data_IF_831053899094
#
_entry.id   IF_831053899094
#
_cell.length_a   1.000
_cell.length_b   1.000
_cell.length_c   1.000
_cell.angle_alpha   90.00
_cell.angle_beta   90.00
_cell.angle_gamma   90.00
#
_symmetry.space_group_name_H-M   'P 1'
#
loop_
_entity.id
_entity.type
_entity.pdbx_description
1 polymer ?
#
# COMPACT_ATOMS: atom_id res chain seq x y z
N UNK A 1 -17.57 -16.89 0.89
CA UNK A 1 -17.96 -15.81 -0.43
C UNK A 1 -16.98 -14.91 -0.74
N UNK A 2 -16.38 -14.93 -1.66
CA UNK A 2 -14.94 -14.35 -2.20
C UNK A 2 -15.18 -12.67 -2.21
N UNK A 3 -14.25 -11.54 -1.01
CA UNK A 3 -14.90 -10.43 -1.78
C UNK A 3 -14.73 -9.75 -2.55
N UNK A 4 -15.01 -8.85 -3.01
CA UNK A 4 -14.92 -7.93 -4.21
C UNK A 4 -14.16 -7.72 -4.65
N UNK A 5 -12.65 -7.53 -4.22
CA UNK A 5 -11.65 -7.41 -4.88
C UNK A 5 -11.03 -8.70 -5.31
N UNK A 6 -11.12 -9.91 -4.68
CA UNK A 6 -10.61 -11.05 -5.34
C UNK A 6 -11.29 -11.32 -6.25
N UNK A 7 -13.01 -11.37 -6.73
CA UNK A 7 -13.56 -10.82 -7.64
C UNK A 7 -13.02 -10.38 -8.83
N UNK A 8 -12.65 -9.03 -8.46
CA UNK A 8 -12.46 -8.65 -9.75
C UNK A 8 -11.01 -9.11 -10.36
N UNK A 9 -9.80 -9.37 -9.55
CA UNK A 9 -8.66 -9.76 -9.65
C UNK A 9 -8.76 -11.42 -10.66
N UNK A 10 -9.89 -12.20 -9.95
CA UNK A 10 -10.02 -13.19 -10.64
C UNK A 10 -10.65 -13.08 -12.15
N UNK A 11 -11.30 -11.58 -12.52
CA UNK A 11 -12.08 -11.40 -13.47
C UNK A 11 -10.98 -11.05 -14.50
N UNK A 12 -9.59 -10.68 -14.16
CA UNK A 12 -8.69 -9.93 -15.09
C UNK A 12 -8.22 -11.07 -16.12
N UNK A 13 -8.25 -10.74 -17.55
CA UNK A 13 -8.11 -11.47 -18.30
C UNK A 13 -6.63 -12.55 -18.41
N UNK A 14 -5.11 -11.62 -17.40
CA UNK A 14 -4.16 -11.78 -17.56
C UNK A 14 -3.86 -13.22 -16.32
N UNK A 15 -4.79 -12.56 -15.29
CA UNK A 15 -5.25 -13.71 -14.23
C UNK A 15 -5.90 -15.06 -14.63
N UNK A 16 -7.32 -15.16 -15.61
CA UNK A 16 -7.44 -16.11 -16.28
C UNK A 16 -6.77 -16.84 -17.24
N UNK A 17 -5.80 -16.05 -17.95
CA UNK A 17 -4.77 -16.93 -18.85
C UNK A 17 -3.88 -17.49 -17.85
N UNK A 18 -3.66 -16.79 -16.82
CA UNK A 18 -2.23 -17.64 -15.64
C UNK A 18 -2.89 -18.82 -14.75
N UNK A 19 -4.57 -19.21 -14.59
CA UNK A 19 -5.11 -20.28 -14.12
C UNK A 19 -5.52 -21.20 -15.25
N UNK A 20 -5.36 -20.95 -16.38
CA UNK A 20 -5.90 -21.53 -17.73
C UNK A 20 -4.15 -22.32 -17.91
N UNK A 21 -3.52 -21.34 -17.70
CA UNK A 21 -2.19 -22.29 -18.15
C UNK A 21 -1.27 -23.02 -17.35
N UNK A 22 -0.90 -24.13 -17.67
CA UNK A 22 -0.28 -25.52 -17.04
C UNK A 22 1.20 -25.42 -16.70
N UNK A 23 1.32 -24.31 -15.73
CA UNK A 23 2.36 -23.96 -14.84
C UNK A 23 3.23 -24.86 -14.07
N UNK A 24 2.80 -26.64 -14.45
CA UNK A 24 2.76 -27.59 -13.64
C UNK A 24 2.32 -27.45 -12.41
N UNK A 25 0.71 -26.79 -12.27
CA UNK A 25 0.07 -26.46 -11.12
C UNK A 25 -1.33 -26.57 -11.85
N UNK A 26 -2.09 -27.23 -10.62
CA UNK A 26 -3.90 -27.41 -11.13
C UNK A 26 -4.21 -26.11 -10.65
N UNK A 27 -5.59 -25.97 -11.62
CA UNK A 27 -6.00 -24.23 -11.59
C UNK A 27 -6.43 -24.05 -10.34
N UNK A 28 -7.00 -24.98 -9.45
CA UNK A 28 -7.00 -24.94 -8.11
C UNK A 28 -6.11 -24.45 -7.04
N UNK A 29 -4.71 -25.12 -7.59
CA UNK A 29 -3.31 -24.61 -6.55
C UNK A 29 -3.14 -23.36 -7.01
N UNK A 30 -3.58 -22.77 -8.22
CA UNK A 30 -3.01 -21.87 -8.71
C UNK A 30 -3.71 -20.34 -8.39
N UNK A 31 -5.42 -21.03 -7.90
CA UNK A 31 -6.24 -20.02 -7.41
C UNK A 31 -5.95 -19.66 -6.08
N UNK A 32 -5.46 -20.57 -5.25
CA UNK A 32 -5.44 -21.08 -3.63
C UNK A 32 -3.91 -19.51 -3.93
N UNK A 33 -3.03 -19.57 -4.55
CA UNK A 33 -1.71 -19.14 -4.35
C UNK A 33 -1.97 -17.65 -4.82
N UNK A 34 -3.13 -17.29 -5.56
CA UNK A 34 -3.52 -15.73 -6.25
C UNK A 34 -4.05 -15.29 -4.57
N UNK A 35 -5.13 -16.00 -4.10
CA UNK A 35 -5.77 -15.83 -2.83
C UNK A 35 -5.14 -15.63 -1.92
N UNK A 36 -4.17 -16.35 -1.46
CA UNK A 36 -2.52 -15.98 -0.58
C UNK A 36 -2.24 -14.60 -0.87
N UNK A 37 -1.97 -14.15 -1.89
CA UNK A 37 -1.37 -13.04 -2.17
C UNK A 37 -2.21 -12.44 -2.38
N UNK A 38 -3.62 -12.22 -2.25
CA UNK A 38 -4.61 -11.11 -1.79
C UNK A 38 -4.43 -10.98 -0.39
N UNK A 39 -4.44 -12.13 0.54
CA UNK A 39 -4.78 -11.97 1.80
C UNK A 39 -3.55 -11.07 2.19
N UNK A 40 -2.22 -11.73 1.59
CA UNK A 40 -0.62 -10.72 1.71
C UNK A 40 -0.78 -9.01 1.27
N UNK A 41 -1.64 -8.90 0.83
CA UNK A 41 -1.65 -7.72 0.58
C UNK A 41 -2.68 -6.80 1.03
N UNK A 42 -4.06 -7.43 1.70
CA UNK A 42 -4.47 -6.50 2.50
C UNK A 42 -4.08 -5.91 3.50
N UNK A 43 -4.31 -4.80 3.73
CA UNK A 43 -4.38 -4.06 4.78
C UNK A 43 -5.69 -3.40 5.24
N UNK A 44 -5.62 -2.51 6.26
CA UNK A 44 -6.53 -1.46 6.68
C UNK A 44 -6.17 -0.02 7.12
N UNK A 45 -6.38 1.13 6.60
CA UNK A 45 -5.62 2.10 7.31
C UNK A 45 -6.73 2.71 7.98
N UNK A 46 -6.60 3.04 9.63
CA UNK A 46 -7.46 3.70 10.63
C UNK A 46 -6.90 4.82 10.54
N UNK A 47 -7.40 5.76 9.88
CA UNK A 47 -6.33 7.05 10.13
C UNK A 47 -6.47 8.12 11.14
N UNK A 48 -7.51 8.25 11.81
CA UNK A 48 -7.67 8.66 13.24
C UNK A 48 -6.72 8.17 14.11
N UNK A 49 -6.15 6.88 13.78
CA UNK A 49 -5.01 6.38 14.75
C UNK A 49 -3.43 6.83 14.50
N UNK A 50 -3.80 6.64 12.62
CA UNK A 50 -2.48 6.98 12.24
C UNK A 50 -2.01 8.16 12.66
N UNK A 51 -3.18 9.19 12.28
CA UNK A 51 -2.71 10.91 13.14
C UNK A 51 -2.31 10.81 14.42
N UNK A 52 -2.68 9.65 15.15
CA UNK A 52 -2.14 10.02 16.61
C UNK A 52 -0.36 8.97 16.80
N UNK A 53 -0.28 8.65 15.70
CA UNK A 53 1.06 8.36 15.67
C UNK A 53 2.26 9.19 15.71
N UNK A 54 2.18 10.40 14.69
CA UNK A 54 2.69 12.05 14.94
C UNK A 54 3.22 11.90 16.55
N UNK A 55 2.72 11.94 17.48
CA UNK A 55 2.91 12.26 19.25
C UNK A 55 3.99 11.59 19.59
N UNK A 56 3.65 10.15 19.56
CA UNK A 56 5.55 9.74 20.03
C UNK A 56 6.93 10.31 19.14
N UNK A 57 6.50 10.90 17.48
CA UNK A 57 7.40 11.08 17.12
C UNK A 57 7.50 12.53 16.87
N UNK A 58 7.21 13.07 18.05
CA UNK A 58 7.34 14.43 18.08
C UNK A 58 8.35 15.54 18.36
N UNK A 59 9.31 14.62 19.07
CA UNK A 59 10.47 15.24 19.70
C UNK A 59 11.70 15.24 18.55
N UNK A 60 11.04 14.32 16.79
CA UNK A 60 12.40 14.83 16.12
C UNK A 60 11.50 15.57 15.13
N UNK A 61 10.18 15.31 15.02
CA UNK A 61 9.44 15.99 13.56
C UNK A 61 9.43 17.44 14.13
N UNK A 62 9.43 17.93 15.25
CA UNK A 62 9.86 19.30 15.63
C UNK A 62 10.97 19.71 15.32
N UNK A 63 12.51 19.32 15.23
CA UNK A 63 13.39 19.79 14.88
C UNK A 63 13.87 19.63 13.78
N UNK A 64 12.36 19.11 12.42
CA UNK A 64 12.25 19.58 11.55
C UNK A 64 11.61 20.75 10.64
N UNK A 65 11.86 21.37 10.07
CA UNK A 65 11.44 22.77 9.41
C UNK A 65 10.67 21.83 8.25
N UNK A 66 9.42 22.32 7.91
CA UNK A 66 8.51 21.80 6.86
C UNK A 66 7.84 22.53 6.32
N UNK A 67 8.42 22.67 4.51
CA UNK A 67 8.33 23.70 3.62
C UNK A 67 7.21 22.98 3.04
N UNK A 68 6.08 23.37 2.47
CA UNK A 68 4.50 23.10 1.77
C UNK A 68 5.06 23.75 0.91
N UNK A 69 5.02 22.94 -0.37
CA UNK A 69 4.98 23.16 -1.85
C UNK A 69 3.95 22.71 -2.91
N UNK A 70 3.18 23.67 -3.75
CA UNK A 70 2.48 22.87 -4.37
C UNK A 70 0.98 21.95 -3.99
N UNK A 71 0.76 22.41 -2.79
CA UNK A 71 -0.31 21.58 -1.93
C UNK A 71 -1.79 21.94 -2.67
N UNK A 72 -1.90 22.68 -3.46
CA UNK A 72 -3.34 22.88 -3.85
C UNK A 72 -3.42 21.80 -5.23
N UNK A 73 -2.21 21.06 -6.02
CA UNK A 73 -2.20 20.34 -7.07
C UNK A 73 -2.57 18.95 -6.05
N UNK A 74 -2.29 18.38 -5.04
CA UNK A 74 -2.84 17.50 -4.50
C UNK A 74 -3.97 16.93 -4.25
N UNK A 75 -4.57 18.90 -3.37
CA UNK A 75 -6.04 18.86 -3.05
C UNK A 75 -7.10 19.07 -4.20
N UNK A 76 -6.26 19.36 -5.22
CA UNK A 76 -7.43 19.40 -6.95
C UNK A 76 -7.14 17.78 -7.12
N UNK A 77 -6.47 17.26 -7.30
CA UNK A 77 -6.60 15.77 -7.58
C UNK A 77 -7.28 14.91 -6.70
N UNK A 78 -6.95 15.13 -5.43
CA UNK A 78 -7.85 14.37 -4.28
C UNK A 78 -9.07 14.98 -4.07
N UNK A 79 -9.77 15.84 -4.85
CA UNK A 79 -11.12 16.49 -4.49
C UNK A 79 -11.85 15.85 -5.63
N UNK A 80 -10.93 15.84 -7.32
CA UNK A 80 -11.78 15.54 -8.23
C UNK A 80 -11.72 14.14 -8.49
N UNK A 81 -10.98 12.88 -7.56
CA UNK A 81 -10.98 11.70 -7.55
C UNK A 81 -10.04 10.45 -6.61
N UNK A 82 -9.87 9.16 -7.21
CA UNK A 82 -8.35 8.66 -6.49
C UNK A 82 -7.15 9.31 -7.21
N UNK A 83 -6.41 9.56 -6.16
CA UNK A 83 -4.98 9.94 -6.64
C UNK A 83 -4.09 9.13 -6.61
N UNK A 84 -2.75 8.59 -7.19
CA UNK A 84 -1.48 8.50 -7.10
C UNK A 84 -0.61 9.15 -6.73
N UNK A 85 0.42 9.01 -5.44
CA UNK A 85 1.31 9.97 -5.39
C UNK A 85 2.65 9.37 -5.79
N UNK A 86 3.08 9.92 -6.60
CA UNK A 86 4.23 9.17 -7.33
C UNK A 86 5.62 10.44 -6.86
N UNK A 87 6.24 9.77 -5.67
CA UNK A 87 7.28 10.53 -4.89
C UNK A 87 8.43 9.70 -5.67
N UNK A 88 9.70 10.75 -5.66
CA UNK A 88 11.24 10.30 -5.44
C UNK A 88 11.56 9.77 -4.14
N UNK A 89 12.44 9.27 -3.85
CA UNK A 89 12.89 8.53 -2.51
C UNK A 89 14.60 8.74 -2.32
N UNK A 90 14.80 9.80 -1.48
CA UNK A 90 16.26 10.24 -1.17
C UNK A 90 16.37 10.31 0.38
N UNK A 91 15.42 10.27 1.00
CA UNK A 91 15.35 10.09 2.72
C UNK A 91 14.65 9.05 3.17
N UNK A 92 14.77 8.52 4.31
CA UNK A 92 13.66 7.29 4.97
C UNK A 92 12.86 8.56 5.68
N UNK A 93 13.24 10.01 5.78
CA UNK A 93 12.41 10.83 6.61
C UNK A 93 11.13 11.50 5.56
N UNK A 94 11.58 11.07 4.30
CA UNK A 94 10.06 11.29 3.41
C UNK A 94 8.93 10.96 3.58
N UNK A 95 8.86 9.46 4.05
CA UNK A 95 7.95 8.55 4.34
C UNK A 95 7.06 9.06 5.89
N UNK A 96 7.64 10.10 6.72
CA UNK A 96 7.40 10.64 7.87
C UNK A 96 6.68 11.80 7.37
N UNK A 97 7.77 12.87 6.49
CA UNK A 97 7.33 14.10 6.09
C UNK A 97 6.36 14.40 5.25
N UNK A 98 6.60 13.53 3.92
CA UNK A 98 5.40 14.28 2.91
C UNK A 98 3.96 14.04 3.55
N UNK A 99 3.57 12.45 4.32
CA UNK A 99 2.35 12.37 4.74
C UNK A 99 2.24 13.51 5.91
N UNK A 100 2.83 13.96 6.87
CA UNK A 100 2.20 15.04 7.78
C UNK A 100 2.25 16.31 6.96
N UNK A 101 2.71 16.92 5.74
CA UNK A 101 2.71 18.08 4.87
C UNK A 101 1.28 17.76 4.63
N UNK A 102 0.72 16.36 4.29
CA UNK A 102 -0.43 16.79 3.78
C UNK A 102 -1.48 17.26 4.75
N UNK A 103 -1.24 16.23 6.26
CA UNK A 103 -2.49 16.27 7.05
C UNK A 103 -2.64 17.58 7.79
N UNK A 104 -1.22 18.69 7.89
CA UNK A 104 -1.29 19.85 8.16
C UNK A 104 -2.19 20.45 7.15
N UNK A 105 -2.52 20.32 5.72
CA UNK A 105 -3.02 20.83 4.96
C UNK A 105 -4.58 20.12 4.85
N UNK A 106 -5.03 19.09 5.64
CA UNK A 106 -6.40 18.99 5.41
C UNK A 106 -6.37 17.66 4.49
N UNK A 107 -5.39 17.45 4.01
CA UNK A 107 -5.29 16.44 2.67
C UNK A 107 -4.97 15.25 3.32
N UNK A 108 -5.93 14.08 3.18
CA UNK A 108 -5.75 12.76 3.76
C UNK A 108 -4.54 12.03 2.99
N UNK A 109 -3.61 11.63 3.84
CA UNK A 109 -2.36 10.99 3.26
C UNK A 109 -2.79 9.70 2.62
N UNK A 110 -1.84 9.50 1.49
CA UNK A 110 -1.95 8.09 0.83
C UNK A 110 -1.93 7.19 1.59
N UNK A 111 -2.17 5.71 0.61
CA UNK A 111 -1.88 4.38 1.65
C UNK A 111 -0.65 4.09 0.91
N UNK A 112 0.79 3.77 1.83
CA UNK A 112 2.04 3.84 0.68
C UNK A 112 2.45 2.38 -0.15
N UNK A 113 3.03 1.99 -0.34
CA UNK A 113 3.81 0.52 -0.45
C UNK A 113 5.01 0.35 0.21
N UNK A 114 5.51 -0.65 0.84
CA UNK A 114 6.42 -0.62 1.84
C UNK A 114 6.72 -2.09 1.72
N UNK A 115 8.27 -1.99 1.51
CA UNK A 115 8.54 -3.74 1.25
C UNK A 115 8.55 -4.59 2.53
N UNK A 116 8.26 -5.57 2.17
CA UNK A 116 7.50 -6.71 3.23
C UNK A 116 8.47 -6.90 4.37
N UNK A 117 9.82 -6.59 4.22
CA UNK A 117 10.54 -6.68 5.45
C UNK A 117 10.26 -6.35 6.85
N UNK A 118 9.34 -5.22 6.65
CA UNK A 118 9.29 -4.26 7.28
C UNK A 118 7.50 -4.74 8.12
N UNK A 119 6.74 -5.97 7.66
CA UNK A 119 6.62 -6.34 8.30
C UNK A 119 6.45 -7.62 9.32
N UNK A 120 7.01 -7.36 10.18
CA UNK A 120 7.67 -8.33 11.10
C UNK A 120 7.50 -7.73 12.37
N UNK A 121 7.45 -8.71 13.42
CA UNK A 121 6.98 -8.17 15.09
C UNK A 121 5.73 -6.99 15.38
N UNK A 122 5.54 -6.16 15.97
CA UNK A 122 4.99 -5.38 16.35
C UNK A 122 5.10 -4.46 15.14
N UNK A 123 5.78 -3.54 14.46
CA UNK A 123 5.68 -3.11 13.36
C UNK A 123 4.65 -3.48 12.14
N UNK A 124 4.81 -4.70 12.64
CA UNK A 124 3.78 -5.29 11.37
C UNK A 124 2.30 -5.00 11.33
N UNK A 125 1.75 -5.42 12.46
CA UNK A 125 0.44 -5.05 12.95
C UNK A 125 0.47 -3.64 12.99
N UNK A 126 1.54 -2.23 13.06
CA UNK A 126 0.87 -1.20 13.16
C UNK A 126 0.42 -0.92 11.02
N UNK A 127 2.10 -1.42 10.72
CA UNK A 127 1.62 -1.14 9.27
C UNK A 127 0.28 -1.82 8.25
N UNK A 128 0.13 -2.86 8.79
CA UNK A 128 -1.30 -3.68 8.52
C UNK A 128 -2.78 -2.72 8.61
N UNK A 129 -2.65 -2.95 9.87
CA UNK A 129 -3.98 -2.33 10.64
C UNK A 129 -3.75 -0.87 11.02
N UNK A 130 -2.63 -0.13 10.77
CA UNK A 130 -3.64 1.17 11.55
C UNK A 130 -2.49 2.33 10.26
N UNK A 131 -1.77 2.13 9.57
CA UNK A 131 -0.90 2.83 8.29
C UNK A 131 -1.53 2.60 6.83
N UNK A 132 -2.27 0.98 7.13
CA UNK A 132 -2.80 0.46 6.03
C UNK A 132 -1.41 0.39 5.21
N UNK A 133 -0.15 0.65 5.14
CA UNK A 133 0.98 -0.10 3.97
C UNK A 133 0.64 -1.27 3.24
N UNK A 134 0.73 -1.00 2.15
CA UNK A 134 0.75 -2.42 1.36
C UNK A 134 2.24 -2.95 1.59
N UNK A 135 1.93 -4.53 1.72
CA UNK A 135 3.28 -5.20 1.59
C UNK A 135 3.75 -5.57 0.30
N UNK A 136 5.05 -5.02 -0.45
CA UNK A 136 5.39 -5.55 -1.45
C UNK A 136 6.97 -6.32 -1.59
N UNK A 137 6.50 -7.52 -2.45
CA UNK A 137 8.07 -8.42 -2.08
C UNK A 137 8.95 -7.14 -3.35
N UNK A 138 10.07 -7.45 -2.94
CA UNK A 138 11.11 -6.62 -3.85
C UNK A 138 11.94 -8.51 -4.58
N UNK A 139 12.06 -7.69 -5.73
CA UNK A 139 12.72 -9.36 -6.74
C UNK A 139 12.20 -10.20 -6.70
N UNK A 140 10.41 -10.76 -6.83
CA UNK A 140 9.96 -11.63 -6.89
C UNK A 140 9.90 -12.04 -8.29
N UNK A 141 10.39 -13.18 -8.52
CA UNK A 141 10.02 -13.89 -9.75
C UNK A 141 9.24 -14.90 -9.27
N UNK A 142 8.15 -14.79 -8.90
CA UNK A 142 7.12 -15.85 -8.64
C UNK A 142 6.04 -15.03 -9.72
N UNK A 143 5.12 -16.03 -10.80
CA UNK A 143 4.57 -15.16 -12.05
C UNK A 143 3.10 -15.20 -11.00
N UNK A 144 2.88 -16.13 -10.13
CA UNK A 144 1.27 -16.10 -9.05
C UNK A 144 1.44 -14.84 -8.36
N UNK A 145 2.75 -14.14 -8.16
CA UNK A 145 2.69 -12.82 -7.05
C UNK A 145 2.36 -11.45 -8.23
N UNK A 146 3.07 -11.85 -9.02
CA UNK A 146 3.58 -10.86 -10.34
C UNK A 146 1.87 -10.54 -11.32
N UNK A 147 1.04 -11.82 -11.38
CA UNK A 147 -0.17 -11.10 -11.80
C UNK A 147 -1.20 -10.90 -11.24
N UNK A 148 -0.86 -11.21 -9.65
CA UNK A 148 -1.70 -11.06 -8.59
C UNK A 148 -1.55 -9.39 -8.16
N UNK A 149 -0.84 -9.02 -8.82
CA UNK A 149 -0.07 -7.53 -7.95
C UNK A 149 -0.28 -6.29 -9.33
N UNK A 150 -0.24 -6.91 -10.65
CA UNK A 150 -0.90 -6.16 -12.06
C UNK A 150 -2.44 -6.32 -12.33
N UNK A 151 -3.13 -7.99 -11.16
CA UNK A 151 -4.70 -7.08 -11.31
C UNK A 151 -5.13 -6.19 -11.22
#
# INVERSE_FOLDING_TARGET
MLDDITQAVLAREEVARYLRGGNGQTELQARERIQAYLDELRTTQRYPIYRALKHPLYPILRKIDRVDENVQVARQATTSGRAIYISNHKSHLDYLVEPLVLDDNGIRPPVIAAGINLFGGPLGLIHRHVTGAIPIRRNTKDPAYLVTLKA
#
